data_IF_624667324926
#
_entry.id   IF_624667324926
#
_cell.length_a   1.000
_cell.length_b   1.000
_cell.length_c   1.000
_cell.angle_alpha   90.00
_cell.angle_beta   90.00
_cell.angle_gamma   90.00
#
_symmetry.space_group_name_H-M   'P 1'
#
loop_
_entity.id
_entity.type
_entity.pdbx_description
1 polymer ?
#
# COMPACT_ATOMS: atom_id res chain seq x y z
N UNK A 1 -11.42 43.76 -5.66
CA UNK A 1 -9.86 43.19 -4.93
C UNK A 1 -9.10 42.57 -5.90
N UNK A 2 -9.92 42.11 -6.75
CA UNK A 2 -9.41 41.25 -7.25
C UNK A 2 -8.26 41.71 -8.75
N UNK A 3 -8.85 42.78 -8.69
CA UNK A 3 -7.69 43.59 -9.73
C UNK A 3 -6.55 44.42 -9.32
N UNK A 4 -6.15 43.97 -7.86
CA UNK A 4 -4.99 44.48 -7.19
C UNK A 4 -3.27 43.44 -7.20
N UNK A 5 -4.09 42.29 -7.94
CA UNK A 5 -3.26 41.02 -7.57
C UNK A 5 -3.25 41.30 -9.47
N UNK A 6 -3.54 41.41 -10.29
CA UNK A 6 -3.26 41.33 -11.82
C UNK A 6 -1.86 42.07 -12.04
N UNK A 7 -1.35 43.19 -11.27
CA UNK A 7 -0.45 44.53 -11.77
C UNK A 7 0.79 43.83 -11.12
N UNK A 8 0.97 42.74 -10.48
CA UNK A 8 2.67 42.35 -10.04
C UNK A 8 2.55 40.79 -10.63
N UNK A 9 3.58 40.57 -10.57
CA UNK A 9 4.49 39.24 -10.85
C UNK A 9 4.75 38.76 -9.94
N UNK A 10 3.31 36.91 -9.75
CA UNK A 10 3.81 36.20 -8.53
C UNK A 10 4.63 35.57 -8.72
N UNK A 11 5.03 34.79 -7.47
CA UNK A 11 6.44 34.13 -7.65
C UNK A 11 5.72 32.02 -7.57
N UNK A 12 5.97 31.55 -7.97
CA UNK A 12 5.37 29.89 -7.84
C UNK A 12 6.94 28.81 -7.50
N UNK A 13 6.72 28.33 -6.83
CA UNK A 13 7.55 27.43 -6.01
C UNK A 13 7.01 26.21 -6.19
N UNK A 14 5.87 25.62 -5.84
CA UNK A 14 5.46 24.63 -5.77
C UNK A 14 4.43 24.46 -6.76
N UNK A 15 3.34 22.95 -6.99
CA UNK A 15 2.02 22.93 -7.02
C UNK A 15 1.33 22.62 -6.54
N UNK A 16 0.10 22.78 -5.81
CA UNK A 16 -0.71 22.07 -4.91
C UNK A 16 -1.23 20.92 -5.56
N UNK A 17 -1.06 19.37 -5.14
CA UNK A 17 -1.69 18.15 -5.20
C UNK A 17 -3.16 18.56 -4.75
N UNK A 18 -3.85 18.33 -5.93
CA UNK A 18 -5.52 18.51 -5.08
C UNK A 18 -5.78 16.23 -5.29
N UNK A 19 -6.07 16.86 -3.72
CA UNK A 19 -6.44 15.49 -3.14
C UNK A 19 -7.36 15.17 -2.77
N UNK A 20 -8.68 14.82 -4.00
CA UNK A 20 -9.90 15.05 -4.26
C UNK A 20 -10.54 13.22 -3.42
N UNK A 21 -11.69 13.07 -2.87
CA UNK A 21 -12.08 11.57 -2.75
C UNK A 21 -13.03 11.84 -4.08
N UNK A 22 -12.77 10.70 -4.52
CA UNK A 22 -13.45 10.85 -5.69
C UNK A 22 -14.62 9.71 -5.38
N UNK A 23 -15.52 10.03 -5.48
CA UNK A 23 -17.00 8.58 -5.82
C UNK A 23 -16.46 7.29 -5.86
N UNK A 24 -17.61 6.53 -5.66
CA UNK A 24 -17.10 5.25 -6.24
C UNK A 24 -16.83 5.05 -7.83
N UNK A 25 -16.20 4.47 -8.32
CA UNK A 25 -16.15 4.84 -9.49
C UNK A 25 -17.40 3.68 -10.27
N UNK A 26 -17.92 4.46 -11.35
CA UNK A 26 -18.80 4.14 -12.33
C UNK A 26 -18.57 2.10 -13.23
N UNK A 27 -17.23 1.93 -13.48
CA UNK A 27 -16.47 0.51 -13.67
C UNK A 27 -16.06 -0.05 -12.55
N UNK A 28 -16.49 -1.36 -12.70
CA UNK A 28 -16.32 -2.09 -11.72
C UNK A 28 -14.18 -3.07 -11.81
N UNK A 29 -13.91 -3.12 -11.09
CA UNK A 29 -11.84 -4.07 -11.33
C UNK A 29 -12.51 -4.63 -12.23
N UNK A 30 -13.25 -5.91 -12.32
CA UNK A 30 -13.47 -6.69 -13.35
C UNK A 30 -13.46 -5.96 -14.77
N UNK A 31 -14.32 -5.07 -14.87
CA UNK A 31 -15.11 -4.65 -16.16
C UNK A 31 -13.62 -3.95 -16.99
N UNK A 32 -12.39 -3.04 -15.90
CA UNK A 32 -11.53 -2.35 -16.02
C UNK A 32 -10.16 -3.26 -15.92
N UNK A 33 -10.03 -4.30 -15.63
CA UNK A 33 -9.02 -5.46 -15.86
C UNK A 33 -9.27 -6.36 -17.21
N UNK A 34 -10.42 -6.20 -17.64
CA UNK A 34 -10.49 -7.02 -18.78
C UNK A 34 -10.81 -5.91 -20.20
N UNK A 35 -10.24 -4.83 -19.84
CA UNK A 35 -10.04 -4.04 -21.33
C UNK A 35 -9.02 -4.11 -21.30
N UNK A 36 -7.96 -5.64 -21.18
CA UNK A 36 -6.64 -5.62 -21.44
C UNK A 36 -6.57 -6.35 -22.72
N UNK A 37 -6.26 -6.52 -23.58
CA UNK A 37 -5.57 -7.78 -24.87
C UNK A 37 -5.87 -8.95 -24.30
N UNK A 38 -7.12 -9.75 -24.41
CA UNK A 38 -6.16 -11.45 -24.05
C UNK A 38 -6.94 -11.24 -22.04
N UNK A 39 -7.66 -10.94 -21.87
CA UNK A 39 -7.77 -10.64 -20.27
C UNK A 39 -9.62 -11.29 -20.28
N UNK A 40 -9.80 -12.18 -19.81
CA UNK A 40 -11.27 -12.26 -19.63
C UNK A 40 -11.53 -13.00 -18.42
N UNK A 41 -11.35 -12.41 -17.47
CA UNK A 41 -11.60 -12.81 -15.78
C UNK A 41 -13.16 -12.66 -15.68
N UNK A 42 -13.62 -13.81 -14.88
CA UNK A 42 -14.94 -13.56 -13.94
C UNK A 42 -15.02 -12.76 -13.48
N UNK A 43 -16.74 -12.62 -13.51
CA UNK A 43 -17.04 -11.34 -12.75
C UNK A 43 -17.04 -11.96 -11.11
N UNK A 44 -17.20 -13.53 -10.88
CA UNK A 44 -17.36 -13.95 -9.86
C UNK A 44 -15.94 -13.83 -8.80
N UNK A 45 -15.13 -13.24 -9.58
CA UNK A 45 -13.57 -12.60 -9.07
C UNK A 45 -13.49 -11.46 -8.64
N UNK A 46 -14.67 -10.61 -8.72
CA UNK A 46 -14.81 -9.08 -7.90
C UNK A 46 -14.28 -9.30 -6.88
N UNK A 47 -13.12 -7.86 -6.38
CA UNK A 47 -12.74 -7.72 -5.44
C UNK A 47 -13.76 -7.17 -4.66
N UNK A 48 -14.04 -7.02 -3.42
CA UNK A 48 -14.95 -6.26 -2.58
C UNK A 48 -14.31 -4.87 -2.67
N UNK A 49 -13.12 -4.48 -2.43
CA UNK A 49 -13.01 -3.14 -2.29
C UNK A 49 -11.77 -2.70 -3.39
N UNK A 50 -11.15 -1.94 -4.20
CA UNK A 50 -10.01 -1.55 -4.54
C UNK A 50 -9.58 -0.22 -4.61
N UNK A 51 -8.69 0.56 -4.53
CA UNK A 51 -8.15 1.66 -4.27
C UNK A 51 -6.83 1.70 -4.80
N UNK A 52 -6.67 2.92 -5.99
CA UNK A 52 -5.39 2.89 -6.53
C UNK A 52 -4.62 4.77 -6.50
N UNK A 53 -3.91 4.62 -6.56
CA UNK A 53 -3.25 5.95 -6.08
C UNK A 53 -1.94 6.05 -6.44
N UNK A 54 -1.64 7.55 -6.79
CA UNK A 54 0.19 7.78 -7.23
C UNK A 54 0.98 7.88 -5.58
N UNK A 55 2.22 7.71 -5.72
CA UNK A 55 2.54 8.22 -4.42
C UNK A 55 2.57 9.36 -3.59
N UNK A 56 1.80 10.19 -4.70
CA UNK A 56 1.43 11.47 -3.92
C UNK A 56 0.51 11.42 -2.84
N UNK A 57 -0.12 10.36 -3.10
CA UNK A 57 -1.61 10.25 -2.98
C UNK A 57 -2.99 10.76 -3.68
N UNK A 58 -2.73 11.21 -5.05
CA UNK A 58 -3.94 11.43 -5.73
C UNK A 58 -4.80 9.87 -6.03
N UNK A 59 -6.05 9.74 -6.10
CA UNK A 59 -6.80 8.97 -5.95
C UNK A 59 -7.14 8.87 -7.47
N UNK A 60 -6.68 8.20 -8.07
CA UNK A 60 -6.97 7.78 -9.48
C UNK A 60 -8.12 6.65 -9.76
N UNK A 61 -8.51 5.82 -8.79
CA UNK A 61 -9.39 4.62 -8.59
C UNK A 61 -10.13 4.31 -7.23
N UNK A 62 -11.36 4.40 -7.46
CA UNK A 62 -11.81 4.12 -5.58
C UNK A 62 -13.07 2.94 -6.00
N UNK A 63 -13.17 1.92 -6.15
CA UNK A 63 -13.89 0.95 -6.15
C UNK A 63 -14.37 0.46 -4.67
N UNK A 64 -15.32 0.92 -3.92
CA UNK A 64 -16.14 0.13 -2.20
C UNK A 64 -14.53 0.51 -1.76
N UNK A 65 -13.61 1.37 -1.63
CA UNK A 65 -12.80 1.71 -0.85
C UNK A 65 -12.93 1.78 0.67
N UNK A 66 -14.27 1.60 1.02
CA UNK A 66 -14.40 2.01 2.30
C UNK A 66 -15.02 1.15 2.77
N UNK A 67 -15.75 -0.13 2.00
CA UNK A 67 -15.96 -1.62 2.75
C UNK A 67 -14.95 -2.06 3.20
N UNK A 68 -15.54 -2.15 4.37
CA UNK A 68 -14.64 -2.68 5.76
C UNK A 68 -15.15 -4.70 5.44
N UNK A 69 -13.28 -5.16 5.62
CA UNK A 69 -12.95 -6.35 5.45
C UNK A 69 -11.61 -6.82 6.20
N UNK A 70 -11.97 -7.99 5.85
CA UNK A 70 -10.45 -8.76 6.49
C UNK A 70 -8.83 -8.55 5.85
N UNK A 71 -8.20 -7.59 6.19
CA UNK A 71 -6.97 -7.05 5.31
C UNK A 71 -5.84 -8.80 5.71
N UNK A 72 -6.21 -9.33 6.61
CA UNK A 72 -5.25 -10.66 6.54
C UNK A 72 -3.67 -10.61 7.33
N UNK A 73 -2.77 -10.82 6.20
CA UNK A 73 -1.95 -10.78 6.73
C UNK A 73 -0.86 -9.18 5.78
N UNK A 74 -1.67 -8.37 5.30
CA UNK A 74 -1.46 -7.24 5.10
C UNK A 74 -1.64 -6.08 5.89
N UNK A 75 -1.67 -6.20 7.33
CA UNK A 75 -1.61 -5.62 8.59
C UNK A 75 -0.21 -5.63 8.71
N UNK A 76 0.58 -6.97 8.29
CA UNK A 76 1.85 -6.95 8.81
C UNK A 76 2.50 -5.70 8.09
N UNK A 77 1.97 -5.03 7.04
CA UNK A 77 2.61 -3.57 6.57
C UNK A 77 3.03 -2.56 8.46
N UNK A 78 1.84 -2.88 8.80
CA UNK A 78 2.26 -2.04 10.20
C UNK A 78 3.37 -2.66 10.89
N UNK A 79 3.06 -4.01 11.09
CA UNK A 79 4.38 -4.30 11.82
C UNK A 79 5.56 -3.84 11.30
N UNK A 80 5.59 -4.05 9.98
CA UNK A 80 6.64 -3.85 9.32
C UNK A 80 7.26 -1.83 9.15
N UNK A 81 5.99 -0.93 9.30
CA UNK A 81 6.27 0.15 9.76
C UNK A 81 6.97 0.17 11.02
N UNK A 82 6.47 -0.27 12.33
CA UNK A 82 6.65 0.15 13.39
C UNK A 82 8.07 -0.47 14.01
N UNK A 83 8.70 -1.75 12.95
CA UNK A 83 9.70 -1.63 13.07
C UNK A 83 10.94 -1.17 13.01
N UNK A 84 10.49 -0.51 11.45
CA UNK A 84 11.39 0.34 11.44
C UNK A 84 11.57 1.74 11.84
N UNK A 85 10.53 1.86 12.54
CA UNK A 85 10.43 3.09 13.59
C UNK A 85 10.93 2.93 14.49
N UNK A 86 10.98 1.80 14.76
CA UNK A 86 11.88 1.52 16.26
C UNK A 86 13.68 1.38 15.75
N UNK A 87 13.92 1.09 14.30
CA UNK A 87 15.21 0.79 13.85
C UNK A 87 15.63 2.34 14.08
N UNK A 88 14.78 3.22 13.59
CA UNK A 88 15.01 4.72 12.94
C UNK A 88 15.92 5.90 14.72
N UNK A 89 14.72 5.17 15.89
CA UNK A 89 14.91 5.36 16.76
C UNK A 89 15.56 4.93 17.98
N UNK A 90 17.11 4.32 17.13
CA UNK A 90 17.69 3.51 17.56
C UNK A 90 17.55 2.52 18.96
N UNK A 91 16.10 2.27 18.97
CA UNK A 91 16.02 1.09 19.61
C UNK A 91 15.73 -0.77 19.14
N UNK A 92 16.29 -0.71 17.98
CA UNK A 92 16.43 -2.02 17.38
C UNK A 92 17.43 -1.66 16.21
N UNK A 93 18.34 -2.59 16.00
CA UNK A 93 19.17 -2.65 14.89
C UNK A 93 18.72 -3.74 13.72
N UNK A 94 18.79 -3.98 12.88
CA UNK A 94 18.83 -4.67 11.45
C UNK A 94 19.52 -5.73 11.72
N UNK A 95 20.68 -5.77 12.41
CA UNK A 95 21.64 -6.67 12.67
C UNK A 95 21.78 -7.24 14.08
N UNK A 96 20.70 -6.72 14.83
CA UNK A 96 20.30 -7.47 16.30
C UNK A 96 19.71 -8.75 16.08
N UNK A 97 20.71 -9.52 17.11
CA UNK A 97 20.48 -11.36 16.76
C UNK A 97 19.05 -11.47 17.61
N UNK A 98 18.27 -12.13 17.21
CA UNK A 98 16.91 -12.88 18.08
C UNK A 98 17.55 -14.18 18.26
N UNK A 99 17.37 -14.76 19.35
CA UNK A 99 17.43 -15.75 19.74
C UNK A 99 16.30 -17.11 19.61
N UNK A 100 16.27 -18.62 18.68
CA UNK A 100 14.89 -18.73 18.51
C UNK A 100 14.63 -19.72 19.72
N UNK A 101 13.84 -19.22 20.74
CA UNK A 101 13.17 -20.04 21.91
C UNK A 101 12.64 -21.23 21.49
N UNK A 102 12.06 -22.05 22.33
CA UNK A 102 11.15 -23.01 22.19
C UNK A 102 9.72 -22.38 21.97
N UNK A 103 9.42 -21.02 22.85
CA UNK A 103 8.01 -21.09 22.76
C UNK A 103 8.08 -20.32 21.16
N UNK A 104 9.60 -20.07 20.26
CA UNK A 104 8.86 -19.46 19.03
C UNK A 104 9.16 -20.12 17.66
N UNK A 105 10.05 -20.97 18.16
CA UNK A 105 9.77 -22.93 17.10
C UNK A 105 8.72 -23.11 16.97
N UNK A 106 8.00 -23.43 18.37
CA UNK A 106 6.48 -23.71 18.39
C UNK A 106 5.43 -22.59 17.28
N UNK A 107 5.74 -21.73 18.17
CA UNK A 107 4.69 -20.79 17.29
C UNK A 107 5.48 -20.94 15.83
N UNK A 108 6.13 -21.01 15.55
CA UNK A 108 5.75 -21.19 13.66
C UNK A 108 6.12 -22.32 13.15
N UNK A 109 5.56 -23.02 13.31
CA UNK A 109 4.57 -24.68 13.49
C UNK A 109 3.04 -24.75 13.94
N UNK A 110 2.66 -23.40 13.83
CA UNK A 110 1.31 -23.70 14.09
C UNK A 110 0.49 -24.35 13.28
N UNK A 111 -0.34 -25.19 13.45
CA UNK A 111 -1.46 -25.79 11.96
C UNK A 111 -2.34 -24.46 11.25
N UNK A 112 -2.34 -24.39 10.64
CA UNK A 112 -2.67 -23.84 9.54
C UNK A 112 -2.66 -22.50 9.26
N UNK A 113 -1.59 -21.83 10.00
CA UNK A 113 -0.69 -20.73 9.85
C UNK A 113 0.55 -20.64 9.32
N UNK A 114 0.66 -19.94 8.00
CA UNK A 114 2.19 -19.91 7.10
C UNK A 114 3.14 -19.59 8.30
N UNK A 115 4.13 -19.67 8.01
CA UNK A 115 5.92 -19.31 8.65
C UNK A 115 6.70 -20.32 7.87
N UNK A 116 7.88 -19.37 8.35
CA UNK A 116 8.80 -19.89 8.13
C UNK A 116 9.07 -21.07 9.11
N UNK A 117 9.50 -22.33 9.31
CA UNK A 117 10.16 -22.99 10.14
C UNK A 117 11.54 -22.62 10.84
N UNK A 118 11.06 -22.07 12.14
CA UNK A 118 12.00 -21.91 12.91
C UNK A 118 12.49 -23.10 13.58
N UNK A 119 14.02 -23.07 14.36
CA UNK A 119 14.19 -24.46 15.08
C UNK A 119 15.12 -23.64 16.11
N UNK A 120 14.65 -24.17 17.66
CA UNK A 120 14.96 -24.15 18.64
C UNK A 120 16.61 -23.49 18.89
N UNK A 121 17.64 -22.61 19.11
CA UNK A 121 19.08 -22.17 18.97
C UNK A 121 19.28 -21.79 17.88
N UNK A 122 18.68 -21.88 16.84
CA UNK A 122 19.17 -21.08 15.72
C UNK A 122 19.07 -19.68 16.38
N UNK A 123 19.90 -18.45 15.49
CA UNK A 123 19.71 -17.27 15.46
C UNK A 123 19.34 -16.93 14.12
N UNK A 124 18.55 -15.51 13.94
CA UNK A 124 18.41 -14.85 12.86
C UNK A 124 18.25 -13.32 13.39
N UNK A 125 18.89 -12.32 12.73
CA UNK A 125 18.40 -11.00 12.70
C UNK A 125 17.36 -10.47 12.08
N UNK A 126 17.00 -9.15 13.16
CA UNK A 126 16.01 -8.31 12.66
C UNK A 126 15.87 -8.38 11.44
N UNK A 127 17.12 -8.17 10.15
CA UNK A 127 16.72 -8.16 9.00
C UNK A 127 16.01 -8.87 8.41
N UNK A 128 16.60 -10.67 9.11
CA UNK A 128 15.96 -11.58 7.84
C UNK A 128 15.01 -12.07 8.72
N UNK A 129 14.56 -11.57 9.68
CA UNK A 129 13.29 -11.98 10.45
C UNK A 129 11.88 -10.56 9.16
N UNK A 130 12.67 -9.80 9.47
CA UNK A 130 11.94 -8.65 8.12
C UNK A 130 11.44 -9.54 6.57
N UNK A 131 12.21 -10.05 6.04
CA UNK A 131 12.25 -10.34 5.09
C UNK A 131 11.17 -11.79 5.16
N UNK A 132 11.36 -12.32 6.36
CA UNK A 132 10.46 -13.75 6.63
C UNK A 132 8.89 -13.17 6.24
N UNK A 133 8.76 -12.05 7.25
CA UNK A 133 7.74 -11.51 7.37
C UNK A 133 7.17 -10.70 5.94
N UNK A 134 7.72 -10.11 5.49
CA UNK A 134 7.76 -9.47 4.03
C UNK A 134 7.11 -10.45 2.56
N UNK A 135 8.18 -11.32 2.43
CA UNK A 135 8.09 -12.66 1.35
C UNK A 135 7.49 -13.62 1.98
N UNK A 136 7.52 -13.91 2.75
CA UNK A 136 7.08 -15.42 2.95
C UNK A 136 5.23 -14.77 3.83
N UNK A 137 5.28 -14.24 4.21
CA UNK A 137 4.32 -13.61 5.10
C UNK A 137 4.78 -14.35 6.75
N UNK A 138 5.22 -14.49 6.97
CA UNK A 138 5.63 -15.90 8.01
C UNK A 138 5.22 -15.09 9.31
N UNK A 139 3.62 -15.52 9.63
CA UNK A 139 3.00 -15.18 11.21
C UNK A 139 3.87 -15.04 12.20
N UNK A 140 5.25 -16.24 12.65
CA UNK A 140 5.72 -16.11 13.40
C UNK A 140 6.74 -15.20 13.69
N UNK A 141 7.72 -15.05 12.32
CA UNK A 141 8.35 -13.68 12.01
C UNK A 141 8.09 -12.09 12.72
N UNK A 142 5.97 -12.25 11.68
CA UNK A 142 5.95 -10.89 12.16
C UNK A 142 5.40 -10.50 13.98
N UNK A 143 5.21 -11.45 14.62
CA UNK A 143 4.89 -12.08 16.23
C UNK A 143 6.00 -11.58 17.03
N UNK A 144 7.23 -11.75 16.43
CA UNK A 144 8.69 -11.95 17.28
C UNK A 144 8.97 -10.25 16.75
N UNK A 145 8.69 -9.81 15.88
CA UNK A 145 9.30 -8.24 15.75
C UNK A 145 8.06 -7.24 16.75
N UNK A 146 6.62 -7.78 17.10
CA UNK A 146 6.22 -6.96 17.81
C UNK A 146 6.38 -6.97 18.95
N UNK A 147 7.36 -8.37 19.49
CA UNK A 147 7.36 -8.79 20.67
C UNK A 147 8.93 -7.87 20.72
N UNK A 148 9.94 -7.48 20.08
CA UNK A 148 11.12 -6.83 20.12
C UNK A 148 11.01 -5.39 19.43
N UNK A 149 9.96 -4.93 19.09
CA UNK A 149 9.76 -3.59 19.38
C UNK A 149 9.30 -2.95 20.44
N UNK A 150 8.44 -3.85 21.21
CA UNK A 150 7.06 -3.30 22.13
C UNK A 150 7.39 -3.99 23.84
N UNK A 151 8.03 -5.16 23.89
CA UNK A 151 8.13 -5.88 24.51
C UNK A 151 7.00 -7.19 24.64
N UNK A 152 5.87 -6.39 24.52
CA UNK A 152 4.95 -7.69 24.58
C UNK A 152 3.63 -7.44 22.90
N UNK A 153 3.10 -8.16 22.73
CA UNK A 153 2.30 -8.38 21.85
C UNK A 153 0.85 -7.04 21.85
N UNK A 154 0.80 -7.09 23.57
CA UNK A 154 -0.75 -6.61 24.01
C UNK A 154 -0.12 -5.19 23.42
N UNK A 155 0.96 -4.25 23.89
CA UNK A 155 1.24 -3.42 23.98
C UNK A 155 1.56 -2.78 22.20
N UNK A 156 2.15 -3.84 21.69
CA UNK A 156 2.68 -3.77 20.39
C UNK A 156 1.42 -3.46 19.59
N UNK A 157 0.63 -4.45 19.74
CA UNK A 157 -1.16 -4.54 19.18
C UNK A 157 -1.63 -2.87 19.06
N UNK A 158 -1.74 -2.73 20.68
CA UNK A 158 -1.83 -1.15 21.46
C UNK A 158 -1.81 0.09 20.10
N UNK A 159 0.19 0.06 19.91
CA UNK A 159 0.48 0.61 19.52
C UNK A 159 0.13 0.83 17.72
N UNK A 160 -0.19 -0.26 16.84
CA UNK A 160 -0.42 -0.66 15.52
C UNK A 160 -1.74 0.52 15.31
N UNK A 161 -2.90 0.08 16.27
CA UNK A 161 -4.05 0.90 16.46
C UNK A 161 -3.86 2.66 16.76
N UNK A 162 -3.25 2.58 17.30
CA UNK A 162 -2.45 4.16 17.59
C UNK A 162 -2.55 5.02 16.34
N UNK A 163 -1.23 4.24 15.78
CA UNK A 163 -0.87 4.34 14.50
C UNK A 163 -1.41 4.86 13.31
N UNK A 164 -2.54 3.56 13.08
CA UNK A 164 -3.61 3.61 12.46
C UNK A 164 -4.68 4.67 12.74
N UNK A 165 -4.77 5.25 13.95
CA UNK A 165 -5.34 6.49 13.73
C UNK A 165 -4.56 7.82 13.42
N UNK A 166 -4.06 7.70 13.76
CA UNK A 166 -2.72 9.12 13.07
C UNK A 166 -2.38 9.23 11.87
N UNK A 167 -2.58 7.49 10.66
CA UNK A 167 -2.64 7.42 9.55
C UNK A 167 -4.17 8.07 8.74
N UNK A 168 -5.35 8.32 10.17
CA UNK A 168 -6.11 8.36 9.60
C UNK A 168 -7.37 7.38 9.00
N UNK A 169 -6.70 6.39 9.16
CA UNK A 169 -7.06 4.79 9.26
C UNK A 169 -8.19 4.78 9.81
N UNK A 170 -9.65 5.24 9.86
CA UNK A 170 -10.92 5.28 10.77
C UNK A 170 -11.53 4.13 10.51
N UNK A 171 -11.23 2.84 9.75
CA UNK A 171 -12.20 2.13 9.55
C UNK A 171 -11.26 0.51 10.18
N UNK A 172 -10.04 0.77 10.59
CA UNK A 172 -8.89 -0.41 10.71
C UNK A 172 -9.06 -0.52 12.12
N UNK A 173 -9.03 -1.81 12.51
CA UNK A 173 -9.08 -2.29 13.65
C UNK A 173 -7.56 -4.09 13.78
N UNK A 174 -6.48 -3.44 14.35
CA UNK A 174 -5.45 -4.80 14.00
C UNK A 174 -6.09 -5.25 15.38
N UNK A 175 -5.52 -6.93 15.74
CA UNK A 175 -5.69 -7.39 16.84
C UNK A 175 -4.44 -8.54 17.22
N UNK A 176 -3.47 -8.14 16.03
CA UNK A 176 -2.27 -9.03 16.73
C UNK A 176 -1.03 -8.16 15.63
N UNK A 177 0.13 -8.28 15.90
CA UNK A 177 1.31 -8.58 15.01
C UNK A 177 1.29 -8.89 13.11
N UNK A 178 0.55 -10.06 13.34
CA UNK A 178 0.51 -11.14 12.06
C UNK A 178 -0.44 -11.05 11.10
N UNK A 179 -1.78 -9.97 11.70
CA UNK A 179 -3.15 -10.27 11.42
C UNK A 179 -3.72 -11.74 10.53
N UNK A 180 -3.24 -12.76 11.32
CA UNK A 180 -3.72 -13.92 11.57
C UNK A 180 -5.07 -13.79 12.51
N UNK A 181 -6.08 -14.94 12.11
CA UNK A 181 -6.82 -14.95 13.16
C UNK A 181 -6.66 -15.23 14.12
N UNK A 182 -7.16 -14.78 15.32
CA UNK A 182 -6.30 -14.93 16.93
C UNK A 182 -6.69 -16.29 17.74
N UNK A 183 -7.97 -16.86 17.03
CA UNK A 183 -8.06 -18.18 17.25
C UNK A 183 -7.05 -19.23 16.68
N UNK A 184 -6.45 -19.04 15.77
CA UNK A 184 -5.41 -19.89 15.46
C UNK A 184 -3.67 -19.36 15.94
N UNK A 185 -3.72 -18.67 16.26
CA UNK A 185 -2.51 -18.04 17.35
C UNK A 185 -2.63 -18.86 18.43
N UNK A 186 -3.57 -19.24 18.95
CA UNK A 186 -4.30 -19.97 20.00
C UNK A 186 -3.04 -19.59 21.53
N UNK A 187 -2.67 -19.65 22.37
CA UNK A 187 -1.75 -18.93 23.16
C UNK A 187 -1.06 -18.22 23.22
N UNK A 188 -0.86 -17.88 21.92
CA UNK A 188 0.41 -16.99 21.51
C UNK A 188 -0.21 -15.39 21.14
N UNK A 189 -1.70 -15.67 20.44
CA UNK A 189 -2.54 -14.05 20.69
C UNK A 189 -2.32 -13.42 21.60
N UNK A 190 -2.07 -12.43 21.50
CA UNK A 190 -2.09 -10.83 22.39
C UNK A 190 -3.40 -10.94 23.70
N UNK A 191 -2.90 -11.24 24.88
CA UNK A 191 -4.65 -11.47 25.71
C UNK A 191 -5.38 -10.91 26.06
N UNK A 192 -5.34 -9.46 25.59
CA UNK A 192 -5.77 -8.42 25.61
C UNK A 192 -6.68 -8.39 24.22
N UNK A 193 -6.25 -8.75 23.32
CA UNK A 193 -7.20 -8.86 21.62
C UNK A 193 -7.85 -10.00 21.61
N UNK A 194 -7.75 -11.16 22.62
CA UNK A 194 -8.08 -12.82 22.25
C UNK A 194 -9.78 -12.74 21.47
N UNK A 195 -10.58 -11.86 22.22
CA UNK A 195 -11.87 -12.12 22.14
C UNK A 195 -12.28 -11.25 20.37
N UNK A 196 -11.08 -10.87 19.86
CA UNK A 196 -11.48 -9.83 18.27
C UNK A 196 -10.67 -10.75 17.65
N UNK A 197 -11.76 -11.91 16.79
CA UNK A 197 -10.79 -13.04 16.22
C UNK A 197 -9.92 -12.48 14.80
N UNK A 198 -10.36 -11.30 14.07
CA UNK A 198 -9.99 -10.80 12.71
C UNK A 198 -9.77 -9.43 13.10
N UNK A 199 -8.63 -9.27 12.48
CA UNK A 199 -8.57 -7.68 12.11
C UNK A 199 -9.59 -7.11 11.00
N UNK A 200 -10.06 -5.89 11.50
CA UNK A 200 -10.49 -5.08 10.07
C UNK A 200 -10.22 -4.17 9.00
N UNK A 201 -10.07 -3.98 8.25
CA UNK A 201 -9.93 -2.60 7.36
C UNK A 201 -10.71 -2.44 6.35
N UNK A 202 -10.07 -1.50 5.51
CA UNK A 202 -10.90 -1.42 3.66
C UNK A 202 -9.42 -1.28 2.89
N UNK A 203 -9.54 -1.19 1.62
CA UNK A 203 -9.10 -0.76 0.84
C UNK A 203 -8.38 0.77 0.77
N UNK A 204 -8.71 1.85 1.26
CA UNK A 204 -8.55 2.84 0.68
C UNK A 204 -7.49 3.05 2.35
N UNK A 205 -7.68 1.90 3.81
CA UNK A 205 -6.95 2.43 4.95
C UNK A 205 -5.23 1.37 4.61
N UNK A 206 -6.13 0.18 3.95
CA UNK A 206 -4.69 0.10 3.15
C UNK A 206 -3.58 0.31 2.51
N UNK A 207 -4.96 1.24 1.69
CA UNK A 207 -3.91 2.24 1.03
C UNK A 207 -3.19 3.52 1.67
N UNK A 208 -3.63 4.18 2.52
CA UNK A 208 -3.26 4.80 3.58
C UNK A 208 -1.83 4.21 4.15
N UNK A 209 -2.08 2.75 4.51
CA UNK A 209 -0.88 2.23 4.89
C UNK A 209 0.21 2.20 4.34
N UNK A 210 -0.21 1.38 3.03
CA UNK A 210 1.11 1.30 2.16
C UNK A 210 2.11 2.73 1.74
N UNK A 211 0.98 3.60 1.53
CA UNK A 211 1.94 5.09 1.19
C UNK A 211 2.65 5.27 2.18
N UNK A 212 2.45 5.45 3.63
CA UNK A 212 3.16 5.78 4.64
C UNK A 212 4.49 4.95 4.86
N UNK A 213 4.15 3.56 4.39
CA UNK A 213 5.26 2.76 4.87
C UNK A 213 6.51 3.01 3.89
N UNK A 214 6.33 3.02 2.20
CA UNK A 214 6.99 3.64 1.11
C UNK A 214 7.39 4.97 1.58
N UNK A 215 6.75 5.54 1.42
CA UNK A 215 7.25 6.99 1.40
C UNK A 215 8.03 7.30 2.92
N UNK A 216 8.09 6.74 3.79
CA UNK A 216 9.04 7.07 5.09
C UNK A 216 10.50 6.41 5.13
N UNK A 217 10.00 4.67 4.66
CA UNK A 217 11.11 3.76 4.92
C UNK A 217 11.11 2.95 3.74
N UNK A 218 10.94 3.72 2.35
CA UNK A 218 11.21 3.23 1.27
C UNK A 218 12.67 1.97 0.95
N UNK A 219 13.37 1.82 2.04
CA UNK A 219 13.95 0.61 2.35
C UNK A 219 13.47 -0.77 1.96
N UNK A 220 11.74 -0.92 2.63
CA UNK A 220 10.81 -1.63 2.14
C UNK A 220 11.40 -2.50 0.98
N UNK A 221 11.37 -1.30 -0.41
CA UNK A 221 11.30 -1.88 -1.27
C UNK A 221 12.29 -3.07 -1.55
N UNK A 222 13.42 -2.52 -1.27
CA UNK A 222 14.65 -3.84 -1.42
C UNK A 222 14.37 -4.84 -1.03
N UNK A 223 13.78 -5.16 -0.08
CA UNK A 223 13.23 -6.40 0.00
C UNK A 223 12.09 -7.06 -0.52
N UNK A 224 10.88 -6.17 -0.61
CA UNK A 224 9.86 -6.92 -1.28
C UNK A 224 9.98 -7.40 -2.26
N UNK A 225 10.87 -6.82 -3.56
CA UNK A 225 11.35 -6.90 -4.58
C UNK A 225 11.60 -8.07 -5.02
N UNK A 226 12.54 -9.14 -3.94
CA UNK A 226 12.89 -9.82 -3.93
C UNK A 226 11.93 -11.00 -4.04
N UNK A 227 12.45 -12.39 -5.39
CA UNK A 227 11.23 -13.40 -5.71
C UNK A 227 11.52 -14.52 -4.56
N UNK A 228 12.36 -14.53 -3.61
CA UNK A 228 12.66 -15.71 -2.88
C UNK A 228 13.95 -14.85 -2.06
N UNK A 229 14.22 -15.65 -0.56
CA UNK A 229 15.22 -15.55 0.13
C UNK A 229 15.79 -17.28 0.76
N UNK A 230 16.78 -16.97 1.15
CA UNK A 230 17.72 -18.19 1.63
C UNK A 230 17.98 -18.33 2.59
N UNK A 231 18.11 -18.42 3.94
CA UNK A 231 18.19 -18.44 5.46
C UNK A 231 18.44 -19.92 6.19
N UNK A 232 19.59 -19.65 7.00
CA UNK A 232 20.15 -21.37 7.42
C UNK A 232 19.74 -22.55 6.45
N UNK A 233 19.82 -22.21 5.37
CA UNK A 233 19.26 -23.37 4.18
C UNK A 233 18.12 -23.69 3.92
N UNK A 234 17.47 -22.82 4.10
CA UNK A 234 15.96 -22.34 4.27
C UNK A 234 15.61 -21.69 3.24
N UNK A 235 15.33 -21.93 1.80
CA UNK A 235 14.24 -21.16 0.82
C UNK A 235 12.88 -20.99 0.83
N UNK A 236 12.60 -19.47 1.03
CA UNK A 236 10.98 -19.40 0.91
C UNK A 236 11.27 -18.19 -0.33
N UNK A 237 9.74 -18.89 -0.97
CA UNK A 237 9.37 -17.69 -2.07
C UNK A 237 8.38 -16.82 -1.71
N UNK A 238 8.64 -15.16 -2.24
CA UNK A 238 7.89 -14.64 -2.39
C UNK A 238 6.13 -14.71 -2.42
N UNK A 239 4.98 -14.42 -1.85
CA UNK A 239 3.67 -14.78 -2.50
C UNK A 239 3.71 -13.63 -3.39
N UNK A 240 4.29 -12.98 -3.72
CA UNK A 240 3.85 -11.76 -4.95
C UNK A 240 4.01 -12.45 -6.14
N UNK A 241 2.82 -12.48 -6.76
CA UNK A 241 3.58 -12.99 -8.53
C UNK A 241 3.65 -12.30 -9.34
N UNK A 242 3.21 -10.92 -9.07
CA UNK A 242 3.60 -10.15 -9.67
C UNK A 242 5.45 -9.24 -9.88
N UNK A 243 6.17 -9.91 -9.16
CA UNK A 243 7.36 -9.64 -9.43
C UNK A 243 7.91 -10.24 -10.83
N UNK A 244 9.26 -9.67 -10.64
CA UNK A 244 10.42 -10.14 -11.39
C UNK A 244 10.51 -11.52 -11.20
N UNK A 245 10.48 -12.64 -11.98
CA UNK A 245 10.54 -14.17 -11.94
C UNK A 245 9.80 -14.67 -11.08
N UNK A 246 8.35 -14.48 -11.27
CA UNK A 246 7.54 -14.54 -10.96
C UNK A 246 6.75 -15.00 -12.12
N UNK A 247 5.27 -15.82 -11.98
CA UNK A 247 4.17 -16.47 -13.15
C UNK A 247 3.46 -15.61 -13.53
N UNK A 248 2.98 -14.08 -13.19
CA UNK A 248 2.73 -12.98 -13.15
C UNK A 248 3.35 -11.50 -13.50
N UNK A 249 4.62 -11.34 -13.82
CA UNK A 249 5.51 -10.54 -13.34
C UNK A 249 4.75 -9.63 -14.64
N UNK A 250 4.75 -8.08 -13.70
CA UNK A 250 4.24 -6.95 -14.65
C UNK A 250 5.58 -6.05 -14.21
N UNK A 251 6.12 -5.31 -15.27
CA UNK A 251 7.66 -4.82 -15.08
C UNK A 251 7.38 -3.53 -14.01
N UNK A 252 8.37 -3.34 -13.51
CA UNK A 252 7.93 -1.98 -12.75
C UNK A 252 7.74 -2.38 -11.47
N UNK A 253 6.81 -3.40 -11.19
CA UNK A 253 6.72 -4.31 -9.82
C UNK A 253 7.65 -4.34 -8.64
N UNK A 254 7.81 -4.09 -7.64
CA UNK A 254 8.91 -4.03 -6.88
C UNK A 254 8.24 -4.32 -5.48
N UNK A 255 7.01 -4.38 -4.96
CA UNK A 255 6.20 -4.86 -3.65
C UNK A 255 4.51 -5.17 -3.90
N UNK A 256 4.03 -4.90 -3.10
CA UNK A 256 4.58 -4.32 -1.16
C UNK A 256 4.40 -5.99 -0.29
N UNK A 257 2.95 -6.67 -0.39
CA UNK A 257 2.30 -7.36 0.85
C UNK A 257 1.06 -8.02 0.23
N UNK A 258 1.41 -9.26 0.26
CA UNK A 258 -0.13 -10.17 0.27
C UNK A 258 -1.12 -10.25 1.36
N UNK A 259 -2.34 -10.55 1.57
CA UNK A 259 -3.12 -11.39 2.52
C UNK A 259 -3.96 -12.41 2.21
N UNK A 260 -4.03 -13.14 3.14
CA UNK A 260 -4.88 -14.29 2.90
C UNK A 260 -5.65 -15.11 3.84
N UNK A 261 -7.09 -14.85 3.87
CA UNK A 261 -7.80 -15.59 5.18
C UNK A 261 -8.72 -16.36 4.67
N UNK A 262 -9.16 -17.16 5.53
CA UNK A 262 -10.35 -17.97 5.21
C UNK A 262 -11.66 -17.22 4.37
N UNK A 263 -11.48 -15.86 4.38
CA UNK A 263 -12.73 -14.95 3.43
C UNK A 263 -12.41 -15.12 2.76
N UNK A 264 -10.65 -15.23 1.61
CA UNK A 264 -10.02 -14.65 0.29
C UNK A 264 -9.07 -13.86 0.58
N UNK A 265 -8.21 -13.31 -0.97
CA UNK A 265 -7.08 -12.94 -0.98
C UNK A 265 -6.90 -11.43 -1.29
N UNK A 266 -6.14 -10.87 -0.55
CA UNK A 266 -5.75 -9.14 -0.69
C UNK A 266 -4.59 -9.33 -1.60
N UNK A 267 -4.09 -7.91 -2.33
CA UNK A 267 -2.92 -7.51 -2.37
C UNK A 267 -2.76 -6.59 -2.50
N UNK A 268 -1.16 -5.50 -1.71
CA UNK A 268 -0.92 -4.40 -2.04
C UNK A 268 0.37 -4.66 -2.88
N UNK A 269 0.21 -3.65 -4.11
CA UNK A 269 1.04 -3.42 -5.20
C UNK A 269 1.28 -2.50 -5.59
N UNK A 270 2.76 -2.23 -5.85
CA UNK A 270 3.23 -0.60 -5.65
C UNK A 270 4.54 -1.13 -7.19
N UNK A 271 4.27 -0.02 -8.19
CA UNK A 271 4.76 -0.28 -8.90
C UNK A 271 5.51 0.91 -10.04
N UNK A 272 6.46 0.98 -10.22
CA UNK A 272 7.16 2.08 -10.92
C UNK A 272 7.50 2.25 -11.88
N UNK A 273 7.22 2.86 -13.09
CA UNK A 273 7.19 3.02 -14.44
C UNK A 273 7.90 4.57 -14.95
N UNK A 274 8.66 4.75 -15.78
CA UNK A 274 8.68 6.40 -16.08
C UNK A 274 8.42 6.83 -15.24
N UNK A 275 9.09 6.95 -13.77
CA UNK A 275 8.84 7.92 -12.52
C UNK A 275 7.59 8.21 -12.22
N UNK A 276 6.71 7.52 -12.67
CA UNK A 276 5.13 7.41 -11.98
C UNK A 276 5.18 5.82 -10.96
N UNK A 277 5.63 6.48 -9.69
CA UNK A 277 4.23 5.11 -8.82
C UNK A 277 3.37 5.11 -8.67
N UNK A 278 2.70 3.65 -8.77
CA UNK A 278 0.95 3.31 -8.51
C UNK A 278 1.19 3.02 -6.98
N UNK A 279 -0.31 2.99 -6.20
CA UNK A 279 -0.11 1.71 -5.18
C UNK A 279 -1.51 1.68 -5.35
N UNK A 280 -1.44 0.52 -5.01
CA UNK A 280 -2.69 -0.50 -5.26
C UNK A 280 -3.52 -0.78 -4.29
N UNK A 281 -4.51 -1.42 -3.83
CA UNK A 281 -4.90 -1.97 -2.89
C UNK A 281 -6.18 -3.21 -3.52
N UNK A 282 -6.15 -4.26 -3.42
CA UNK A 282 -6.95 -5.29 -4.24
C UNK A 282 -7.41 -6.08 -3.02
N UNK A 283 -8.82 -6.09 -2.56
CA UNK A 283 -9.36 -6.18 -1.05
C UNK A 283 -10.55 -7.70 -1.44
N UNK A 284 -10.26 -9.10 -1.37
CA UNK A 284 -10.94 -9.89 -0.60
C UNK A 284 -11.58 -9.95 -2.00
N UNK A 285 -10.32 -11.00 -2.73
CA UNK A 285 -10.92 -11.49 -4.44
C UNK A 285 -11.59 -13.04 -3.50
N UNK A 286 -12.36 -13.32 -4.40
CA UNK A 286 -12.73 -14.84 -3.25
C UNK A 286 -13.00 -15.81 -4.73
N UNK A 287 -13.47 -17.09 -3.97
CA UNK A 287 -13.73 -17.39 -2.37
C UNK A 287 -12.16 -17.86 -2.50
N UNK A 288 -12.06 -17.83 -0.64
CA UNK A 288 -10.70 -19.06 -0.94
C UNK A 288 -10.72 -20.37 -0.59
N UNK A 289 -9.11 -21.01 -1.33
CA UNK A 289 -9.18 -21.94 -2.28
C UNK A 289 -9.15 -22.28 -3.05
N UNK A 290 -9.42 -21.18 -3.72
CA UNK A 290 -9.86 -21.39 -5.41
C UNK A 290 -8.37 -21.02 -5.98
N UNK A 291 -7.77 -21.83 -6.48
CA UNK A 291 -6.59 -21.46 -7.31
C UNK A 291 -6.44 -20.28 -7.86
N UNK A 292 -7.63 -19.66 -8.54
CA UNK A 292 -8.00 -18.76 -9.79
C UNK A 292 -7.87 -17.99 -9.17
N UNK A 293 -9.17 -17.71 -7.64
CA UNK A 293 -8.84 -16.54 -7.12
C UNK A 293 -7.44 -16.16 -6.32
N UNK A 294 -6.66 -17.06 -6.13
CA UNK A 294 -6.22 -16.49 -5.80
C UNK A 294 -4.81 -15.81 -6.70
N UNK A 295 -4.57 -16.21 -8.36
CA UNK A 295 -3.88 -15.85 -9.06
C UNK A 295 -4.40 -14.35 -9.49
N UNK A 296 -6.06 -14.87 -9.56
CA UNK A 296 -6.56 -13.33 -10.17
C UNK A 296 -6.42 -11.72 -9.07
N UNK A 297 -6.00 -12.15 -7.56
CA UNK A 297 -5.99 -11.04 -7.26
C UNK A 297 -4.76 -9.99 -7.99
N UNK A 298 -3.60 -10.85 -8.13
CA UNK A 298 -2.92 -10.25 -8.96
C UNK A 298 -2.88 -10.00 -10.27
N UNK A 299 -3.74 -10.84 -11.08
CA UNK A 299 -3.85 -10.67 -12.28
C UNK A 299 -5.03 -8.84 -12.32
N UNK A 300 -5.95 -9.06 -11.47
CA UNK A 300 -6.90 -7.63 -11.90
C UNK A 300 -6.08 -6.68 -11.43
N UNK A 301 -5.37 -6.98 -10.25
CA UNK A 301 -4.23 -5.72 -9.91
C UNK A 301 -3.13 -5.35 -11.39
N UNK A 302 -2.76 -6.27 -11.80
CA UNK A 302 -2.04 -5.72 -12.90
C UNK A 302 -2.48 -5.51 -13.91
N UNK A 303 -3.70 -5.66 -14.03
CA UNK A 303 -4.63 -5.28 -15.44
C UNK A 303 -5.04 -3.67 -15.25
N UNK A 304 -5.47 -3.53 -13.65
CA UNK A 304 -6.16 -2.26 -14.12
C UNK A 304 -4.13 -1.03 -13.89
N UNK A 305 -3.30 -1.52 -13.20
CA UNK A 305 -2.17 -0.73 -13.35
C UNK A 305 -1.97 -0.59 -14.89
N UNK A 306 -1.95 -1.47 -15.19
CA UNK A 306 -1.72 -1.06 -17.05
C UNK A 306 -2.46 -0.15 -17.71
N UNK A 307 -4.04 -0.20 -17.30
CA UNK A 307 -4.81 0.83 -17.71
C UNK A 307 -4.74 1.92 -17.08
N UNK A 308 -4.69 2.52 -16.13
CA UNK A 308 -4.52 3.76 -15.62
C UNK A 308 -2.90 4.16 -15.98
N UNK A 309 -1.60 3.61 -16.32
CA UNK A 309 -0.61 3.71 -17.17
C UNK A 309 -0.77 4.25 -18.61
N UNK A 310 -1.95 4.00 -19.18
CA UNK A 310 -2.38 4.40 -20.35
C UNK A 310 -3.02 5.51 -20.16
N UNK A 311 -3.38 6.16 -18.79
CA UNK A 311 -4.39 7.39 -19.42
C UNK A 311 -3.49 8.60 -18.22
N UNK A 312 -2.47 8.07 -17.51
CA UNK A 312 -2.22 9.37 -16.45
C UNK A 312 -0.62 9.36 -16.92
N UNK A 313 -0.04 10.36 -16.98
CA UNK A 313 1.77 10.47 -17.01
C UNK A 313 2.23 11.58 -15.54
N UNK A 314 3.58 11.34 -14.95
CA UNK A 314 3.86 11.93 -14.43
C UNK A 314 5.43 12.91 -15.83
N UNK A 315 4.72 14.21 -15.18
CA UNK A 315 4.77 15.18 -16.94
C UNK A 315 5.35 16.59 -16.07
N UNK A 316 6.57 17.11 -16.58
CA UNK A 316 6.55 19.03 -16.33
C UNK A 316 5.34 19.28 -16.55
N UNK A 317 5.23 19.91 -15.59
CA UNK A 317 3.68 21.03 -16.24
C UNK A 317 3.76 22.38 -16.30
N UNK A 318 4.82 22.74 -15.38
CA UNK A 318 5.66 24.46 -15.95
C UNK A 318 6.94 24.13 -15.71
N UNK A 319 7.54 24.81 -16.50
CA UNK A 319 8.88 25.19 -17.01
C UNK A 319 9.05 26.21 -16.01
N UNK A 320 10.51 26.37 -15.51
CA UNK A 320 11.09 27.54 -14.59
C UNK A 320 10.86 28.41 -16.01
N UNK A 321 10.59 29.55 -15.18
CA UNK A 321 10.28 30.93 -16.05
C UNK A 321 9.27 31.73 -15.63
N UNK A 322 8.74 32.66 -17.03
CA UNK A 322 7.73 32.97 -16.74
C UNK A 322 6.62 32.97 -17.49
N UNK A 323 5.43 32.89 -16.54
CA UNK A 323 4.37 32.17 -17.36
C UNK A 323 2.99 33.05 -17.12
N UNK A 324 1.92 32.97 -17.92
CA UNK A 324 0.88 33.62 -17.68
C UNK A 324 -0.50 32.36 -17.44
N UNK A 325 -0.52 32.18 -16.30
CA UNK A 325 -1.97 31.35 -15.78
C UNK A 325 -2.98 31.91 -15.40
N UNK A 326 -4.11 31.49 -15.93
CA UNK A 326 -5.58 32.39 -15.45
C UNK A 326 -5.46 34.44 -15.75
N UNK A 327 -4.70 34.78 -17.19
CA UNK A 327 -4.76 35.79 -17.14
C UNK A 327 -3.52 36.79 -16.37
N UNK A 328 -3.14 36.12 -15.63
CA UNK A 328 -1.85 37.07 -14.62
C UNK A 328 -0.48 36.21 -14.96
N UNK A 329 0.26 36.82 -14.59
CA UNK A 329 1.85 36.92 -15.32
C UNK A 329 2.25 36.10 -13.23
N UNK A 330 3.17 35.34 -13.40
CA UNK A 330 3.93 34.55 -12.86
C UNK A 330 5.46 34.12 -12.92
N UNK A 331 6.01 33.97 -11.93
CA UNK A 331 7.59 33.32 -12.18
C UNK A 331 7.72 32.41 -11.45
N UNK A 332 7.88 31.41 -11.87
CA UNK A 332 8.32 29.83 -11.29
C UNK A 332 9.77 29.82 -11.07
N UNK A 333 10.08 29.15 -10.25
CA UNK A 333 11.44 29.18 -9.55
C UNK A 333 12.19 28.14 -9.89
N UNK A 334 11.53 26.79 -10.58
CA UNK A 334 12.08 25.54 -11.05
C UNK A 334 11.11 24.71 -11.79
N UNK A 335 11.46 23.98 -12.45
CA UNK A 335 10.13 23.15 -13.08
C UNK A 335 9.75 22.07 -11.48
N UNK A 336 8.24 21.94 -12.40
CA UNK A 336 7.14 21.62 -11.04
C UNK A 336 6.93 20.44 -12.15
N UNK A 337 6.38 19.21 -11.47
CA UNK A 337 5.99 18.19 -12.05
C UNK A 337 4.72 17.84 -11.46
N UNK A 338 3.68 16.92 -12.12
CA UNK A 338 2.45 16.51 -11.53
C UNK A 338 2.37 15.27 -12.34
N UNK A 339 1.22 14.40 -11.88
CA UNK A 339 0.45 13.18 -12.11
C UNK A 339 -0.70 13.97 -13.03
N UNK A 340 -0.86 13.84 -14.34
CA UNK A 340 -1.95 14.03 -15.25
C UNK A 340 -2.58 13.17 -16.03
N UNK A 341 -3.54 13.42 -16.48
CA UNK A 341 -3.94 12.75 -17.58
C UNK A 341 -3.07 13.02 -19.26
N UNK A 342 -2.44 11.91 -20.09
CA UNK A 342 -1.98 12.00 -20.48
C UNK A 342 -3.06 12.88 -22.09
N UNK A 343 -4.06 12.56 -21.95
CA UNK A 343 -5.46 13.69 -22.49
C UNK A 343 -5.15 14.88 -22.47
N UNK A 344 -4.65 15.40 -22.73
CA UNK A 344 -4.28 16.90 -22.51
C UNK A 344 -6.10 18.27 -22.30
N UNK A 345 -6.76 17.63 -22.91
CA UNK A 345 -8.09 18.00 -23.16
C UNK A 345 -8.87 17.91 -21.59
N UNK A 346 -8.43 17.39 -20.92
CA UNK A 346 -9.09 16.86 -19.51
C UNK A 346 -7.99 17.24 -18.51
N UNK A 347 -7.73 18.52 -18.85
CA UNK A 347 -6.83 19.06 -17.59
C UNK A 347 -6.33 20.05 -17.90
N UNK A 348 -5.98 21.48 -16.96
CA UNK A 348 -5.38 22.55 -17.45
C UNK A 348 -5.11 23.51 -15.73
N UNK A 349 -4.00 23.94 -16.19
CA UNK A 349 -3.56 24.64 -14.87
C UNK A 349 -4.22 25.70 -14.37
N UNK A 350 -4.34 26.13 -13.11
CA UNK A 350 -5.46 27.29 -12.37
C UNK A 350 -4.69 27.31 -11.26
N UNK A 351 -5.20 28.83 -10.66
CA UNK A 351 -4.73 29.38 -9.64
C UNK A 351 -5.81 29.34 -8.41
N UNK A 352 -5.48 28.94 -7.56
CA UNK A 352 -7.19 29.28 -6.15
C UNK A 352 -6.78 30.79 -5.59
N UNK A 353 -7.90 30.76 -4.56
CA UNK A 353 -7.73 32.33 -4.18
C UNK A 353 -6.32 32.92 -3.49
N UNK A 354 -5.80 31.61 -2.86
CA UNK A 354 -4.40 31.71 -2.29
C UNK A 354 -3.44 31.80 -3.13
N UNK A 355 -3.61 31.84 -4.17
CA UNK A 355 -2.55 32.48 -5.27
C UNK A 355 -1.82 30.84 -5.04
N UNK A 356 -2.40 29.19 -4.97
CA UNK A 356 -1.65 28.52 -5.62
C UNK A 356 -1.81 28.09 -6.78
N UNK A 357 -1.10 27.29 -7.34
CA UNK A 357 -1.40 26.80 -8.74
C UNK A 357 -1.50 25.33 -8.52
N UNK A 358 -2.70 24.60 -9.18
CA UNK A 358 -3.19 23.46 -9.05
C UNK A 358 -3.82 23.18 -10.65
N UNK A 359 -3.44 21.35 -10.61
CA UNK A 359 -4.17 21.00 -11.69
C UNK A 359 -5.91 21.06 -11.79
N UNK A 360 -6.70 21.35 -12.64
CA UNK A 360 -7.76 20.64 -12.71
C UNK A 360 -8.24 20.28 -13.69
N UNK A 361 -8.92 18.85 -13.66
CA UNK A 361 -9.76 18.01 -14.45
C UNK A 361 -10.81 18.47 -14.75
N UNK A 362 -11.21 17.91 -16.43
CA UNK A 362 -12.47 18.90 -16.67
C UNK A 362 -13.80 17.66 -16.62
N UNK A 363 -12.80 16.33 -17.44
CA UNK A 363 -13.80 15.49 -17.10
C UNK A 363 -14.21 14.65 -15.70
N UNK A 364 -13.92 14.87 -14.90
CA UNK A 364 -13.76 13.82 -13.58
C UNK A 364 -14.47 14.89 -12.57
N UNK A 365 -14.80 16.18 -13.14
CA UNK A 365 -14.89 16.97 -11.97
C UNK A 365 -16.91 16.79 -11.71
N UNK A 366 -17.75 16.26 -12.54
CA UNK A 366 -18.86 15.85 -11.64
C UNK A 366 -18.44 14.84 -10.39
N UNK A 367 -18.01 14.00 -10.55
CA UNK A 367 -17.51 12.90 -9.58
C UNK A 367 -16.70 13.00 -8.53
N UNK A 368 -16.05 14.26 -8.25
CA UNK A 368 -14.87 14.79 -7.89
C UNK A 368 -15.43 15.92 -6.89
N UNK A 369 -15.56 15.62 -5.47
CA UNK A 369 -15.12 16.61 -4.29
C UNK A 369 -14.06 17.31 -4.43
N UNK A 370 -14.16 18.43 -5.35
CA UNK A 370 -12.25 19.19 -5.31
C UNK A 370 -12.32 20.02 -3.92
N UNK A 371 -11.65 19.83 -3.04
CA UNK A 371 -11.37 20.42 -2.10
C UNK A 371 -10.45 21.74 -2.62
N UNK A 372 -11.32 22.95 -2.16
CA UNK A 372 -10.06 23.82 -2.85
C UNK A 372 -9.26 24.17 -1.51
N UNK A 373 -7.97 24.21 -1.76
CA UNK A 373 -6.91 23.84 -1.19
C UNK A 373 -6.89 25.73 -0.61
#
# INVERSE_FOLDING_TARGET
LFGKFVKGIGIITTISLLHTSISDASESPVTIANKEKNSSISTKYQPSGVMLTTDQGQILYNYRGNNQVDPASMSKMMTLYLTYEAIENGKLKLNDKVKITNKYATMSNLPNLSSVSLKQGQTYTIEELIKQTTLASSNAAAMILGEKVSGDNNTFTNKMNQQAKSFNMTNTNFVNPAGAQNSLLDQYAPSKFKKQDFPKSTAKDMNLLMQALIKKYPQILQISKLPRDTQRGNTFKSTNLSLKGQPLYLPGTDGLKTGTSNKGYNIALTNKQDQLRLNETIMNVKPFGDVNAKYNRNRIGNQIIKQYRQKYEYKKVLTEGDHEIDGNKYHVKKDLYDVVPKDKSKWHLAINSKGKVYVHYYXIVKNMNIRKC
#
